data_IF_318648063770
#
_entry.id   IF_318648063770
#
_cell.length_a   1.000
_cell.length_b   1.000
_cell.length_c   1.000
_cell.angle_alpha   90.00
_cell.angle_beta   90.00
_cell.angle_gamma   90.00
#
_symmetry.space_group_name_H-M   'P 1'
#
loop_
_entity.id
_entity.type
_entity.pdbx_description
1 polymer ?
#
# COMPACT_ATOMS: atom_id res chain seq x y z
N UNK A 1 -0.63 14.71 8.52
CA UNK A 1 -1.94 14.06 8.80
C UNK A 1 -1.89 13.04 9.71
N UNK A 2 -2.19 13.18 11.10
CA UNK A 2 -1.89 12.31 12.23
C UNK A 2 -2.86 10.91 12.23
N UNK A 3 -2.28 9.75 12.56
CA UNK A 3 -3.46 8.38 12.62
C UNK A 3 -4.53 8.59 13.49
N UNK A 4 -4.05 9.33 15.07
CA UNK A 4 -5.05 9.76 15.77
C UNK A 4 -6.03 10.53 14.75
N UNK A 5 -5.98 11.62 13.95
CA UNK A 5 -7.00 12.56 13.66
C UNK A 5 -7.80 11.48 12.51
N UNK A 6 -7.18 10.87 12.04
CA UNK A 6 -7.91 9.90 11.21
C UNK A 6 -8.83 9.35 11.84
N UNK A 7 -7.79 7.88 12.73
CA UNK A 7 -9.20 7.67 14.02
C UNK A 7 -10.28 8.28 14.33
N UNK A 8 -10.33 9.34 15.02
CA UNK A 8 -11.03 10.24 15.58
C UNK A 8 -11.89 10.41 14.33
N UNK A 9 -11.63 10.36 13.22
CA UNK A 9 -12.87 10.70 11.88
C UNK A 9 -13.90 9.37 11.81
N UNK A 10 -13.05 8.49 11.66
CA UNK A 10 -13.53 7.12 11.90
C UNK A 10 -14.39 6.12 12.96
N UNK A 11 -14.26 6.61 14.29
CA UNK A 11 -14.93 6.31 15.61
C UNK A 11 -15.27 7.25 16.15
N UNK A 12 -16.60 7.17 15.65
CA UNK A 12 -17.60 8.31 15.50
C UNK A 12 -18.60 8.01 16.79
N UNK A 13 -18.41 7.04 17.45
CA UNK A 13 -19.29 6.62 18.90
C UNK A 13 -18.24 6.90 20.33
N UNK A 14 -17.17 6.94 19.17
CA UNK A 14 -16.18 7.53 20.30
C UNK A 14 -15.50 6.31 21.61
N UNK A 15 -15.81 4.68 21.08
CA UNK A 15 -15.78 3.67 21.64
C UNK A 15 -14.44 3.01 21.74
N UNK A 16 -13.26 4.22 20.99
CA UNK A 16 -12.17 3.88 21.25
C UNK A 16 -11.48 2.63 19.69
N UNK A 17 -12.06 1.69 19.22
CA UNK A 17 -11.83 1.38 17.99
C UNK A 17 -12.80 1.80 16.84
N UNK A 18 -12.20 1.32 15.56
CA UNK A 18 -12.97 1.26 14.19
C UNK A 18 -13.23 -0.45 14.09
N UNK A 19 -14.25 -0.54 13.30
CA UNK A 19 -14.52 -1.81 12.33
C UNK A 19 -13.39 -2.41 11.60
N UNK A 20 -12.84 -3.53 11.42
CA UNK A 20 -12.38 -3.78 10.91
C UNK A 20 -11.89 -3.61 9.51
N UNK A 21 -12.97 -3.58 8.78
CA UNK A 21 -13.72 -3.22 7.52
C UNK A 21 -13.15 -1.86 7.24
N UNK A 22 -13.42 -0.79 8.24
CA UNK A 22 -13.03 0.79 7.79
C UNK A 22 -11.24 0.85 7.81
N UNK A 23 -10.34 -0.16 8.04
CA UNK A 23 -8.75 -0.47 7.69
C UNK A 23 -8.45 0.44 6.15
N UNK A 24 -9.47 -0.21 5.44
CA UNK A 24 -8.88 0.16 4.12
C UNK A 24 -9.25 1.59 3.88
N UNK A 25 -9.96 2.12 4.45
CA UNK A 25 -10.59 3.40 4.17
C UNK A 25 -9.82 4.53 5.04
N UNK A 26 -9.17 3.99 6.00
CA UNK A 26 -8.14 4.69 6.98
C UNK A 26 -6.67 5.01 6.24
N UNK A 27 -6.38 3.85 5.82
CA UNK A 27 -4.58 3.55 4.98
C UNK A 27 -5.10 4.25 3.66
N UNK A 28 -6.33 4.16 3.05
CA UNK A 28 -6.66 5.12 1.37
C UNK A 28 -6.26 6.80 2.21
N UNK A 29 -7.17 7.09 3.75
CA UNK A 29 -6.93 8.69 3.62
C UNK A 29 -5.52 9.14 3.82
N UNK A 30 -4.59 8.21 4.35
CA UNK A 30 -3.07 8.04 4.56
C UNK A 30 -2.69 8.06 3.01
N UNK A 31 -2.95 8.13 1.96
CA UNK A 31 -2.83 7.74 0.23
C UNK A 31 -2.49 7.07 0.24
N UNK A 32 -2.29 5.70 0.64
CA UNK A 32 -1.91 4.07 0.80
C UNK A 32 -3.51 3.52 -0.20
N UNK A 33 -2.96 2.70 -1.06
CA UNK A 33 -4.21 1.86 -1.85
C UNK A 33 -4.01 0.43 -1.78
N UNK A 34 -4.32 0.06 -0.31
CA UNK A 34 -4.15 -1.59 -0.38
C UNK A 34 -4.91 -1.94 -1.34
N UNK A 35 -4.72 -3.51 -1.84
CA UNK A 35 -5.17 -4.44 -2.64
C UNK A 35 -6.57 -5.14 -1.15
N UNK A 36 -7.46 -5.86 -1.95
CA UNK A 36 -7.84 -6.45 -0.83
C UNK A 36 -7.23 -7.61 0.61
N UNK A 37 -6.09 -8.27 -0.48
CA UNK A 37 -5.38 -9.45 -0.57
C UNK A 37 -4.74 -8.69 0.84
N UNK A 38 -4.37 -7.64 0.78
CA UNK A 38 -3.36 -6.82 1.27
C UNK A 38 -4.08 -6.58 2.38
N UNK A 39 -4.71 -5.53 2.89
CA UNK A 39 -5.84 -5.41 3.76
C UNK A 39 -6.02 -7.13 4.80
N UNK A 40 -6.28 -7.95 3.72
CA UNK A 40 -6.79 -9.30 4.73
C UNK A 40 -5.50 -9.84 5.52
N UNK A 41 -4.62 -9.45 4.63
CA UNK A 41 -2.85 -10.18 5.40
C UNK A 41 -2.96 -9.04 6.75
N UNK A 42 -2.99 -7.76 6.55
CA UNK A 42 -2.79 -6.85 7.65
C UNK A 42 -3.58 -7.05 8.45
N UNK A 43 -5.15 -7.49 8.94
CA UNK A 43 -6.10 -7.65 9.97
C UNK A 43 -5.69 -9.12 10.10
N UNK A 44 -5.34 -9.84 9.51
CA UNK A 44 -4.64 -11.26 10.22
C UNK A 44 -3.38 -11.06 11.11
N UNK A 45 -3.15 -10.14 10.67
CA UNK A 45 -1.38 -10.06 11.60
C UNK A 45 -1.71 -8.94 12.79
N UNK A 46 -3.14 -8.36 12.63
CA UNK A 46 -3.28 -7.15 14.31
C UNK A 46 -4.89 -7.62 14.97
N UNK A 47 -5.39 -7.79 13.91
CA UNK A 47 -7.04 -7.92 14.55
C UNK A 47 -6.69 -9.54 14.83
N UNK A 48 -7.40 -9.88 16.65
CA UNK A 48 -7.01 -10.65 17.17
C UNK A 48 -8.61 -11.58 17.04
N UNK A 49 -8.63 -11.58 15.68
CA UNK A 49 -10.20 -12.30 15.46
C UNK A 49 -11.76 -11.23 16.67
N UNK A 50 -11.22 -9.94 16.96
CA UNK A 50 -12.27 -9.10 17.61
C UNK A 50 -12.97 -8.67 16.14
N UNK A 51 -12.70 -8.45 15.43
CA UNK A 51 -13.47 -7.58 13.68
C UNK A 51 -13.44 -6.24 14.31
N UNK A 52 -13.04 -5.69 15.63
CA UNK A 52 -12.22 -4.04 16.32
C UNK A 52 -10.82 -4.00 15.59
N UNK A 53 -10.83 -2.83 15.55
CA UNK A 53 -8.90 -2.14 15.65
C UNK A 53 -8.86 -0.96 16.65
N UNK A 54 -8.26 -1.25 17.48
CA UNK A 54 -7.85 -0.01 18.22
C UNK A 54 -6.96 0.84 17.79
N UNK A 55 -6.65 2.22 17.86
CA UNK A 55 -5.55 3.05 17.55
C UNK A 55 -4.37 2.44 17.74
N UNK A 56 -3.90 1.67 18.52
CA UNK A 56 -2.21 0.70 18.32
C UNK A 56 -2.20 -0.01 16.83
N UNK A 57 -3.23 -0.77 17.24
CA UNK A 57 -3.56 -1.62 15.79
C UNK A 57 -3.65 -0.71 14.72
N UNK A 58 -4.26 0.33 14.32
CA UNK A 58 -4.38 0.80 13.20
C UNK A 58 -3.17 1.28 13.04
N UNK A 59 -2.24 2.01 14.06
CA UNK A 59 -1.04 2.72 13.78
C UNK A 59 0.16 1.44 13.54
N UNK A 60 -0.34 0.36 13.56
CA UNK A 60 0.79 -0.75 13.52
C UNK A 60 0.29 -1.28 12.37
N UNK A 61 -0.86 -1.25 11.38
CA UNK A 61 -0.88 -1.45 10.23
C UNK A 61 -0.30 -0.39 9.21
N UNK A 62 -0.60 0.68 9.56
CA UNK A 62 0.09 1.95 8.63
C UNK A 62 1.41 1.97 8.34
N UNK A 63 2.11 1.68 10.06
CA UNK A 63 3.53 1.57 10.05
C UNK A 63 3.88 0.22 8.88
N UNK A 64 3.10 -0.66 9.42
CA UNK A 64 3.56 -2.32 8.80
C UNK A 64 3.36 -2.60 7.19
N UNK A 65 2.75 -1.36 6.21
CA UNK A 65 1.88 -1.52 5.13
C UNK A 65 3.13 -0.86 4.40
N UNK A 66 3.26 -1.66 3.91
CA UNK A 66 4.47 -1.64 2.34
C UNK A 66 4.13 -1.40 1.23
N UNK A 67 2.86 -1.43 1.46
CA UNK A 67 1.79 -1.75 -0.38
C UNK A 67 1.84 -0.30 -0.62
N UNK A 68 1.65 0.03 -1.82
CA UNK A 68 1.58 0.99 -2.86
C UNK A 68 2.89 1.93 -2.58
N UNK A 69 4.30 0.81 -3.14
CA UNK A 69 5.22 1.68 -3.81
C UNK A 69 4.53 2.98 -4.44
N UNK A 70 4.74 4.16 -3.94
CA UNK A 70 4.67 5.46 -4.62
C UNK A 70 4.24 5.49 -5.83
N UNK A 71 3.21 5.95 -7.23
CA UNK A 71 3.39 5.79 -8.61
C UNK A 71 5.23 6.31 -8.62
N UNK A 72 5.29 7.32 -7.69
CA UNK A 72 6.76 8.14 -8.33
C UNK A 72 8.05 7.06 -8.08
N UNK A 73 7.84 5.93 -6.81
CA UNK A 73 8.63 4.44 -6.54
C UNK A 73 8.53 3.66 -7.73
N UNK A 74 7.11 3.33 -8.58
CA UNK A 74 7.14 2.06 -9.14
C UNK A 74 7.86 3.08 -10.77
N UNK A 75 7.45 4.50 -10.80
CA UNK A 75 7.84 4.94 -12.00
C UNK A 75 9.79 4.96 -11.99
N UNK A 76 10.09 4.96 -10.60
CA UNK A 76 11.67 5.22 -10.92
C UNK A 76 12.09 3.70 -10.72
N UNK A 77 11.40 2.27 -10.34
CA UNK A 77 11.82 1.82 -10.50
C UNK A 77 11.99 0.83 -12.15
N UNK A 78 10.80 1.48 -12.86
CA UNK A 78 10.42 1.50 -14.29
C UNK A 78 11.79 2.21 -15.08
N UNK A 79 11.99 3.43 -14.79
CA UNK A 79 12.75 3.87 -15.00
C UNK A 79 14.37 3.32 -14.94
N UNK A 80 15.02 2.68 -14.00
CA UNK A 80 15.64 2.20 -13.50
C UNK A 80 16.21 0.72 -14.65
N UNK A 81 14.95 0.21 -14.42
CA UNK A 81 14.43 -1.28 -15.68
C UNK A 81 15.01 -0.78 -16.79
N UNK A 82 14.50 0.19 -18.03
CA UNK A 82 14.77 0.74 -18.68
C UNK A 82 16.29 1.30 -19.39
N UNK A 83 16.76 2.10 -17.88
CA UNK A 83 17.89 2.17 -18.17
C UNK A 83 19.48 0.88 -17.67
N UNK A 84 18.75 -0.25 -17.02
CA UNK A 84 19.74 -1.35 -16.94
C UNK A 84 19.52 -2.09 -18.00
N UNK A 85 18.81 -2.18 -18.62
CA UNK A 85 18.24 -2.52 -19.98
C UNK A 85 18.80 -2.26 -20.91
N UNK A 86 19.60 -1.34 -20.98
CA UNK A 86 20.35 -0.45 -22.36
C UNK A 86 19.26 0.41 -23.12
N UNK A 87 18.16 0.69 -22.82
CA UNK A 87 16.97 1.40 -23.28
C UNK A 87 16.66 2.89 -23.28
N UNK A 88 17.67 3.26 -22.56
CA UNK A 88 17.59 4.78 -22.47
C UNK A 88 17.71 6.07 -23.33
N UNK A 89 16.43 6.41 -23.71
CA UNK A 89 16.66 7.30 -25.01
C UNK A 89 15.69 6.87 -26.36
N UNK A 90 14.73 5.55 -25.98
CA UNK A 90 13.87 5.39 -26.68
C UNK A 90 12.53 5.35 -26.91
N UNK A 91 12.02 6.13 -27.87
CA UNK A 91 10.62 6.75 -27.69
C UNK A 91 9.83 5.10 -27.69
N UNK A 92 10.40 4.23 -28.56
CA UNK A 92 9.52 2.75 -28.58
C UNK A 92 10.23 1.92 -28.10
N UNK A 93 10.07 0.73 -27.89
CA UNK A 93 10.71 -0.35 -27.32
C UNK A 93 9.79 -1.80 -28.28
N UNK A 94 10.71 -3.18 -28.76
CA UNK A 94 10.16 -3.66 -29.26
C UNK A 94 9.31 -4.94 -28.95
N UNK A 95 8.73 -5.79 -28.86
CA UNK A 95 8.02 -7.21 -28.15
C UNK A 95 8.58 -7.50 -27.36
N UNK A 96 9.91 -8.14 -27.97
CA UNK A 96 11.22 -8.77 -27.11
C UNK A 96 11.97 -8.07 -26.55
N UNK A 97 11.97 -6.50 -26.22
CA UNK A 97 12.64 -5.66 -25.61
C UNK A 97 11.67 -5.89 -24.13
N UNK A 98 10.32 -5.63 -24.35
CA UNK A 98 9.14 -5.70 -23.36
C UNK A 98 9.39 -6.71 -22.67
N UNK A 99 9.33 -8.10 -23.16
CA UNK A 99 9.13 -9.48 -22.78
C UNK A 99 10.56 -9.56 -21.91
N UNK A 100 11.85 -8.70 -22.04
CA UNK A 100 12.91 -8.98 -21.30
C UNK A 100 12.27 -7.59 -19.64
N UNK A 101 12.38 -6.78 -20.25
CA UNK A 101 11.40 -5.90 -19.32
C UNK A 101 10.67 -6.45 -18.27
N UNK A 102 9.56 -7.42 -18.46
CA UNK A 102 8.71 -7.93 -17.80
C UNK A 102 8.92 -9.13 -17.01
N UNK A 103 10.32 -9.97 -17.61
CA UNK A 103 10.96 -10.92 -16.89
C UNK A 103 12.18 -10.97 -16.24
N UNK A 104 12.22 -9.37 -15.62
CA UNK A 104 13.91 -9.66 -15.23
C UNK A 104 13.40 -9.82 -13.28
N UNK A 105 14.53 -10.23 -12.76
CA UNK A 105 14.17 -10.36 -11.25
C UNK A 105 13.48 -8.84 -10.72
N UNK A 106 13.23 -8.96 -9.84
CA UNK A 106 13.09 -7.34 -8.84
C UNK A 106 14.55 -8.27 -7.61
#
# INVERSE_FOLDING_TARGET
MDVKEVFDLYDVEGEGYIPSNDLGNVLRAFGHNPTESELQELLLTVDSGSGRLSLQEVNTCVSNFKGGADYAQQVREVDNMMREAGFAGKSSISQDEFIKLMLQPV
#
